data_IF_305492408794
#
_entry.id   IF_305492408794
#
_cell.length_a   1.000
_cell.length_b   1.000
_cell.length_c   1.000
_cell.angle_alpha   90.00
_cell.angle_beta   90.00
_cell.angle_gamma   90.00
#
_symmetry.space_group_name_H-M   'P 1'
#
loop_
_entity.id
_entity.type
_entity.pdbx_description
1 polymer ?
#
# COMPACT_ATOMS: atom_id res chain seq x y z
N UNK A 1 -30.88 5.29 -10.71
CA UNK A 1 -30.92 4.50 -9.16
C UNK A 1 -29.27 5.60 -8.78
N UNK A 2 -29.19 6.89 -8.40
CA UNK A 2 -27.43 6.80 -8.00
C UNK A 2 -27.58 6.86 -6.80
N UNK A 3 -26.71 6.18 -6.40
CA UNK A 3 -25.96 5.51 -4.78
C UNK A 3 -24.56 6.63 -5.14
N UNK A 4 -24.25 7.62 -5.36
CA UNK A 4 -22.90 8.97 -4.97
C UNK A 4 -23.12 8.91 -3.07
N UNK A 5 -22.15 8.35 -2.93
CA UNK A 5 -22.38 8.37 -1.73
C UNK A 5 -21.57 9.49 -1.16
N UNK A 6 -21.98 10.40 -0.42
CA UNK A 6 -20.87 11.58 -0.18
C UNK A 6 -19.91 11.52 0.97
N UNK A 7 -19.06 11.26 0.49
CA UNK A 7 -17.70 11.45 1.37
C UNK A 7 -17.47 12.46 2.11
N UNK A 8 -18.51 12.73 3.14
CA UNK A 8 -17.98 13.56 4.44
C UNK A 8 -17.67 12.13 5.72
N UNK A 9 -16.31 12.25 5.19
CA UNK A 9 -15.30 10.92 6.41
C UNK A 9 -14.49 11.97 7.25
N UNK A 10 -14.81 13.23 8.13
CA UNK A 10 -14.40 13.95 8.94
C UNK A 10 -14.31 13.78 10.46
N UNK A 11 -14.35 12.03 10.17
CA UNK A 11 -14.36 11.51 11.85
C UNK A 11 -13.44 9.83 11.88
N UNK A 12 -12.14 9.92 12.04
CA UNK A 12 -11.86 8.38 12.27
C UNK A 12 -11.57 8.41 13.77
N UNK A 13 -12.75 7.63 14.61
CA UNK A 13 -12.57 7.24 16.01
C UNK A 13 -11.15 6.61 16.34
N UNK A 14 -10.03 7.03 16.86
CA UNK A 14 -8.37 6.80 16.57
C UNK A 14 -8.03 5.46 17.47
N UNK A 15 -9.74 4.56 17.60
CA UNK A 15 -9.70 3.32 18.35
C UNK A 15 -8.41 2.57 17.75
N UNK A 16 -7.22 2.34 18.70
CA UNK A 16 -6.26 1.29 18.29
C UNK A 16 -6.95 -0.18 17.19
N UNK A 17 -6.23 -0.11 16.14
CA UNK A 17 -6.96 -1.24 15.64
C UNK A 17 -7.86 -1.05 14.40
N UNK A 18 -8.44 0.28 14.43
CA UNK A 18 -9.27 0.35 12.96
C UNK A 18 -8.62 1.65 12.61
N UNK A 19 -8.23 0.97 10.95
CA UNK A 19 -7.44 1.56 9.51
C UNK A 19 -8.55 2.13 9.19
N UNK A 20 -8.17 3.69 9.03
CA UNK A 20 -9.19 4.04 8.02
C UNK A 20 -8.93 3.98 6.49
N UNK A 21 -10.35 3.90 5.99
CA UNK A 21 -10.11 3.59 4.34
C UNK A 21 -8.77 4.44 3.50
N UNK A 22 -8.54 5.74 4.28
CA UNK A 22 -7.91 6.16 3.14
C UNK A 22 -6.34 5.98 3.36
N UNK A 23 -5.77 5.14 4.05
CA UNK A 23 -4.44 4.63 4.21
C UNK A 23 -4.24 3.67 2.48
N UNK A 24 -5.38 2.97 2.35
CA UNK A 24 -5.49 1.81 1.21
C UNK A 24 -5.87 2.60 0.02
N UNK A 25 -6.22 4.29 -0.09
CA UNK A 25 -6.85 4.99 -1.15
C UNK A 25 -5.34 4.80 -2.33
N UNK A 26 -5.50 5.02 -3.59
CA UNK A 26 -4.78 5.56 -4.45
C UNK A 26 -3.83 6.91 -4.55
N UNK A 27 -2.73 7.03 -4.91
CA UNK A 27 -2.48 8.08 -4.36
C UNK A 27 -2.85 9.42 -5.61
N UNK A 28 -3.83 9.02 -6.65
CA UNK A 28 -4.56 9.83 -7.60
C UNK A 28 -5.65 9.92 -6.68
N UNK A 29 -6.33 9.50 -6.15
CA UNK A 29 -7.71 9.26 -5.57
C UNK A 29 -7.47 10.76 -4.29
N UNK A 30 -6.56 10.40 -3.65
CA UNK A 30 -5.96 11.19 -2.30
C UNK A 30 -5.47 12.62 -2.74
N UNK A 31 -4.61 12.92 -4.06
CA UNK A 31 -4.62 14.28 -4.35
C UNK A 31 -5.47 14.78 -4.67
N UNK A 32 -6.44 14.03 -5.86
CA UNK A 32 -7.58 14.85 -6.37
C UNK A 32 -8.88 15.26 -5.30
N UNK A 33 -8.85 14.41 -4.20
CA UNK A 33 -9.53 14.46 -3.13
C UNK A 33 -11.21 14.64 -4.23
N UNK A 34 -11.75 15.99 -3.54
CA UNK A 34 -13.15 16.02 -4.38
C UNK A 34 -13.25 17.10 -5.31
N UNK A 35 -12.17 17.17 -6.26
CA UNK A 35 -12.29 17.89 -7.42
C UNK A 35 -13.14 17.39 -8.42
N UNK A 36 -13.75 18.10 -9.43
CA UNK A 36 -15.01 17.89 -9.58
C UNK A 36 -14.49 17.39 -10.71
N UNK A 37 -13.38 17.62 -11.81
CA UNK A 37 -12.45 16.99 -12.69
C UNK A 37 -11.58 16.06 -11.95
N UNK A 38 -11.98 15.17 -11.22
CA UNK A 38 -10.99 13.85 -11.00
C UNK A 38 -11.37 12.68 -11.87
N UNK A 39 -10.28 11.79 -11.78
CA UNK A 39 -10.54 10.76 -12.76
C UNK A 39 -11.50 9.87 -12.29
N UNK A 40 -12.22 9.35 -12.99
CA UNK A 40 -12.65 8.27 -12.17
C UNK A 40 -12.24 7.11 -11.63
N UNK A 41 -12.63 6.57 -10.65
CA UNK A 41 -12.05 5.07 -9.93
C UNK A 41 -11.77 4.35 -10.90
N UNK A 42 -10.57 3.38 -10.82
CA UNK A 42 -10.35 2.22 -12.18
C UNK A 42 -10.04 1.40 -11.77
N UNK A 43 -10.03 0.24 -11.92
CA UNK A 43 -8.61 -0.97 -11.49
C UNK A 43 -7.71 -0.81 -10.81
N UNK A 44 -6.50 0.06 -11.65
CA UNK A 44 -5.34 0.45 -11.00
C UNK A 44 -5.64 1.09 -9.73
N UNK A 45 -6.65 1.85 -9.66
CA UNK A 45 -6.75 2.05 -8.27
C UNK A 45 -6.63 1.28 -7.03
N UNK A 46 -7.44 -0.29 -7.74
CA UNK A 46 -7.52 -1.07 -6.27
C UNK A 46 -6.71 -2.23 -6.71
N UNK A 47 -5.69 -1.94 -7.39
CA UNK A 47 -4.10 -2.54 -7.40
C UNK A 47 -3.37 -1.99 -7.33
N UNK A 48 -3.35 -0.25 -6.63
CA UNK A 48 -2.82 0.50 -6.38
C UNK A 48 -3.01 0.04 -4.09
N UNK A 49 -4.11 0.14 -4.15
CA UNK A 49 -4.94 -0.24 -2.97
C UNK A 49 -4.24 -1.56 -2.54
N UNK A 50 -4.05 -2.41 -3.11
CA UNK A 50 -3.66 -3.93 -2.74
C UNK A 50 -1.94 -3.91 -2.42
N UNK A 51 -1.56 -3.17 -3.52
CA UNK A 51 -0.18 -2.70 -2.72
C UNK A 51 0.07 -1.92 -1.24
N UNK A 52 -0.99 -1.14 -1.17
CA UNK A 52 -0.40 -0.37 0.01
C UNK A 52 -1.39 -0.80 0.94
N UNK A 53 -2.32 -2.24 1.12
CA UNK A 53 -2.86 -3.20 1.91
C UNK A 53 -1.43 -3.85 2.35
N UNK A 54 -0.42 -4.85 1.38
CA UNK A 54 0.87 -5.67 1.68
C UNK A 54 1.35 -4.76 2.47
N UNK A 55 1.73 -3.53 1.70
CA UNK A 55 3.11 -2.62 2.66
C UNK A 55 2.06 -2.33 4.04
N UNK A 56 1.20 -2.35 4.03
CA UNK A 56 0.89 -1.83 5.35
C UNK A 56 0.95 -3.25 6.27
N UNK A 57 0.59 -4.55 6.22
CA UNK A 57 0.80 -5.80 6.82
C UNK A 57 2.41 -6.12 6.77
N UNK A 58 2.99 -6.20 5.89
CA UNK A 58 4.26 -5.86 6.18
C UNK A 58 5.37 -5.33 7.15
N UNK A 59 4.43 -4.20 7.68
CA UNK A 59 5.05 -3.23 8.37
C UNK A 59 4.63 -3.24 9.93
N UNK A 60 3.22 -3.85 10.10
CA UNK A 60 2.19 -3.68 11.04
C UNK A 60 2.24 -5.34 11.99
N UNK A 61 2.00 -6.16 11.00
CA UNK A 61 2.03 -7.58 11.62
C UNK A 61 3.37 -8.66 11.96
N UNK A 62 3.15 -9.31 12.94
CA UNK A 62 4.18 -10.00 12.97
C UNK A 62 3.78 -11.82 13.09
N UNK A 63 2.81 -11.94 12.31
CA UNK A 63 2.81 -13.32 11.72
C UNK A 63 1.24 -13.27 11.54
N UNK A 64 0.66 -14.82 11.41
CA UNK A 64 -0.85 -15.00 11.34
C UNK A 64 -1.45 -15.23 12.63
N UNK A 65 -0.85 -15.02 13.57
CA UNK A 65 -1.62 -16.08 14.76
C UNK A 65 -1.75 -14.31 15.53
N UNK A 66 -1.60 -12.80 15.19
CA UNK A 66 -1.76 -11.74 15.67
C UNK A 66 -1.46 -11.48 17.35
N UNK A 67 0.31 -11.88 17.11
CA UNK A 67 1.23 -12.09 17.96
C UNK A 67 2.22 -10.68 18.31
N UNK A 68 1.26 -9.76 18.66
CA UNK A 68 1.17 -7.98 18.66
C UNK A 68 1.37 -7.32 17.30
N UNK A 69 0.57 -6.23 17.27
CA UNK A 69 1.03 -5.28 16.43
C UNK A 69 2.59 -4.90 16.51
N UNK A 70 3.28 -5.11 15.72
CA UNK A 70 4.67 -4.68 15.58
C UNK A 70 4.63 -3.66 16.34
N UNK A 71 6.46 -3.01 16.06
CA UNK A 71 6.99 -2.00 16.57
C UNK A 71 6.23 -0.35 15.79
N UNK A 72 5.80 0.59 16.27
CA UNK A 72 4.80 1.41 16.04
C UNK A 72 5.73 1.75 14.85
N UNK A 73 4.62 1.68 13.66
CA UNK A 73 5.46 2.22 12.38
C UNK A 73 5.25 3.48 12.08
N UNK A 74 6.20 4.46 11.12
CA UNK A 74 5.71 5.62 11.00
C UNK A 74 5.16 5.67 10.02
N UNK A 75 3.88 4.78 9.79
CA UNK A 75 3.32 5.01 8.84
C UNK A 75 1.62 5.39 9.38
N UNK A 76 1.32 4.89 10.82
CA UNK A 76 0.16 5.02 11.38
C UNK A 76 0.02 6.42 11.72
N UNK A 77 1.07 7.70 11.52
CA UNK A 77 0.63 8.81 11.18
C UNK A 77 -0.67 8.69 9.84
N UNK A 78 -0.51 7.87 8.75
CA UNK A 78 -1.20 8.51 8.01
C UNK A 78 -2.83 8.79 8.22
N UNK A 79 -3.21 7.64 9.15
CA UNK A 79 -4.60 8.02 9.79
C UNK A 79 -5.10 8.87 10.53
N UNK A 80 -4.02 10.00 10.89
CA UNK A 80 -4.33 11.00 11.10
C UNK A 80 -3.90 12.45 10.25
N UNK A 81 -3.77 12.34 9.30
CA UNK A 81 -3.44 13.20 8.28
C UNK A 81 -4.30 13.49 7.03
N UNK A 82 -4.54 14.83 6.38
CA UNK A 82 -5.75 15.00 5.42
C UNK A 82 -5.09 14.16 4.38
N UNK A 83 -6.51 13.99 3.56
CA UNK A 83 -6.11 12.89 1.85
C UNK A 83 -5.14 13.11 1.05
N UNK A 84 -4.91 14.68 0.98
CA UNK A 84 -3.54 15.17 0.29
C UNK A 84 -2.66 14.96 0.97
N UNK A 85 -2.30 15.19 2.25
CA UNK A 85 -1.28 14.68 2.86
C UNK A 85 -0.53 13.22 2.66
N UNK A 86 -1.38 12.73 2.78
CA UNK A 86 -1.39 11.15 3.12
C UNK A 86 -0.65 10.79 1.55
N UNK A 87 -1.40 11.52 0.27
CA UNK A 87 -1.41 11.25 -1.26
C UNK A 87 0.46 11.78 -1.30
N UNK A 88 0.38 13.13 -0.67
CA UNK A 88 1.98 13.48 -0.85
C UNK A 88 3.04 12.83 -0.47
N UNK A 89 2.63 11.79 0.77
CA UNK A 89 4.15 11.07 1.68
C UNK A 89 4.25 9.87 1.31
N UNK A 90 2.94 9.09 0.41
CA UNK A 90 3.10 8.20 -0.54
C UNK A 90 3.68 8.46 -0.72
N UNK A 91 3.33 9.29 -2.08
CA UNK A 91 4.28 9.77 -3.47
C UNK A 91 5.62 9.54 -3.01
N UNK A 92 6.07 10.30 -2.22
CA UNK A 92 7.45 10.66 -1.70
C UNK A 92 7.81 9.40 -0.90
N UNK A 93 7.31 7.72 -0.51
CA UNK A 93 8.01 7.11 0.12
C UNK A 93 8.44 6.45 -1.15
N UNK A 94 7.53 6.35 -2.48
CA UNK A 94 7.80 5.35 -3.82
C UNK A 94 8.57 6.53 -4.83
N UNK A 95 8.60 7.78 -4.56
CA UNK A 95 9.15 7.98 -5.66
C UNK A 95 11.00 7.51 -5.87
N UNK A 96 11.86 7.28 -4.81
CA UNK A 96 13.24 6.97 -5.00
C UNK A 96 12.99 5.40 -4.31
N UNK A 97 13.40 4.35 -5.99
CA UNK A 97 13.57 2.96 -5.21
C UNK A 97 14.94 2.81 -4.00
N UNK A 98 15.54 3.21 -3.96
CA UNK A 98 16.85 3.16 -3.34
C UNK A 98 16.33 3.45 -1.70
N UNK A 99 15.85 4.48 -1.49
CA UNK A 99 14.84 4.70 -0.17
C UNK A 99 13.79 3.96 0.01
N UNK A 100 13.12 3.78 -0.81
CA UNK A 100 12.10 2.71 -0.80
C UNK A 100 12.25 1.47 -0.01
N UNK A 101 13.58 0.63 -0.86
CA UNK A 101 14.44 -0.92 -0.08
C UNK A 101 15.06 0.03 1.12
N UNK A 102 15.98 0.55 1.29
CA UNK A 102 16.04 1.31 2.60
C UNK A 102 14.88 1.10 3.34
N UNK A 103 13.98 2.07 3.53
CA UNK A 103 12.69 1.61 4.17
C UNK A 103 12.39 0.27 4.82
N UNK A 104 11.77 -0.15 3.36
CA UNK A 104 11.06 -1.92 3.73
C UNK A 104 12.19 -2.22 4.31
N UNK A 105 13.11 -2.57 4.22
CA UNK A 105 14.62 -3.25 4.59
C UNK A 105 14.17 -3.22 6.05
N UNK A 106 14.24 -2.15 6.75
CA UNK A 106 14.45 -1.50 8.01
C UNK A 106 12.90 -1.88 8.84
N UNK A 107 12.06 -1.53 8.34
CA UNK A 107 10.76 -1.49 8.62
C UNK A 107 9.88 -2.76 8.91
N UNK A 108 10.03 -3.70 8.18
CA UNK A 108 9.27 -4.94 7.81
C UNK A 108 9.55 -5.58 9.02
N UNK A 109 8.65 -6.48 9.49
CA UNK A 109 8.97 -7.22 11.02
C UNK A 109 9.55 -8.25 10.30
N UNK A 110 10.08 -9.05 11.25
CA UNK A 110 10.89 -10.50 11.17
C UNK A 110 10.58 -11.19 10.40
N UNK A 111 9.31 -11.63 10.40
CA UNK A 111 8.34 -12.06 9.80
C UNK A 111 8.03 -11.98 8.07
N UNK A 112 8.12 -10.94 8.00
CA UNK A 112 7.83 -10.40 6.69
C UNK A 112 9.13 -9.68 5.78
N UNK A 113 10.34 -10.21 6.82
CA UNK A 113 11.44 -9.40 6.15
C UNK A 113 11.33 -10.30 4.95
N UNK A 114 11.07 -11.90 4.31
CA UNK A 114 11.93 -12.15 3.16
C UNK A 114 10.48 -11.82 2.13
N UNK A 115 9.66 -11.18 2.40
CA UNK A 115 8.42 -10.27 1.39
C UNK A 115 9.90 -8.82 0.69
N UNK A 116 10.55 -8.62 1.41
CA UNK A 116 11.51 -7.44 1.22
C UNK A 116 12.08 -7.68 -0.73
N UNK A 117 12.57 -8.33 -1.23
CA UNK A 117 12.63 -8.62 -3.08
C UNK A 117 11.38 -8.35 -3.73
N UNK A 118 10.45 -8.96 -3.12
CA UNK A 118 9.10 -9.04 -3.81
C UNK A 118 8.45 -7.77 -4.08
N UNK A 119 8.50 -7.22 -2.46
CA UNK A 119 7.90 -5.57 -2.60
C UNK A 119 8.10 -4.78 -3.38
N UNK A 120 9.82 -4.67 -3.22
CA UNK A 120 10.56 -4.07 -4.36
C UNK A 120 10.32 -3.89 -5.89
N UNK A 121 9.50 -5.05 -6.03
CA UNK A 121 9.73 -5.42 -7.66
C UNK A 121 7.84 -4.97 -7.84
N UNK A 122 7.38 -5.42 -7.19
CA UNK A 122 5.75 -4.70 -6.70
C UNK A 122 5.50 -3.42 -6.95
N UNK A 123 6.64 -2.45 -6.16
CA UNK A 123 6.66 -1.11 -6.22
C UNK A 123 6.82 -0.82 -7.93
N UNK A 124 7.82 -1.19 -8.34
CA UNK A 124 8.61 -1.24 -10.08
C UNK A 124 7.37 -1.26 -10.95
N UNK A 125 6.58 -2.19 -10.31
CA UNK A 125 5.44 -2.62 -11.67
C UNK A 125 4.31 -1.63 -11.44
N UNK A 126 3.72 -1.30 -10.08
CA UNK A 126 2.91 -0.32 -9.57
C UNK A 126 3.03 1.12 -10.11
N UNK A 127 4.43 1.63 -9.49
CA UNK A 127 5.09 2.78 -9.84
C UNK A 127 6.23 2.91 -10.75
N UNK A 128 6.23 2.55 -11.90
CA UNK A 128 7.14 3.00 -13.02
C UNK A 128 8.01 4.00 -12.66
N UNK A 129 9.12 4.01 -12.72
CA UNK A 129 9.62 5.52 -12.16
C UNK A 129 9.77 5.82 -10.87
N UNK A 130 9.08 5.36 -10.14
CA UNK A 130 8.61 6.10 -8.81
C UNK A 130 7.28 7.38 -8.54
N UNK A 131 6.78 6.83 -9.76
CA UNK A 131 5.59 7.97 -10.41
C UNK A 131 4.32 7.44 -10.10
N UNK A 132 3.27 7.76 -10.07
CA UNK A 132 1.85 7.24 -10.34
C UNK A 132 1.35 7.49 -11.81
N UNK A 133 0.87 6.55 -11.59
CA UNK A 133 0.44 6.23 -13.08
C UNK A 133 -0.70 7.38 -13.33
N UNK A 134 -0.41 7.72 -14.92
CA UNK A 134 -1.86 8.55 -15.49
C UNK A 134 -2.52 7.96 -16.62
N UNK A 135 -2.51 7.29 -16.97
CA UNK A 135 -3.11 6.36 -18.24
C UNK A 135 -3.24 5.14 -17.70
N UNK A 136 -4.06 4.72 -18.10
CA UNK A 136 -4.70 3.36 -18.13
C UNK A 136 -3.63 1.85 -18.47
N UNK A 137 -2.92 0.96 -17.50
CA UNK A 137 -2.75 -0.03 -18.02
C UNK A 137 -3.05 -1.42 -17.77
N UNK A 138 -3.61 -2.34 -18.97
CA UNK A 138 -4.45 -3.36 -18.73
C UNK A 138 -3.34 -4.58 -18.28
N UNK A 139 -1.96 -4.17 -18.87
CA UNK A 139 -1.21 -5.71 -18.48
C UNK A 139 -0.66 -5.80 -16.97
N UNK A 140 -1.18 -4.44 -16.20
CA UNK A 140 0.04 -4.31 -14.18
C UNK A 140 -1.06 -5.26 -14.17
N UNK A 141 -2.06 -6.15 -13.99
CA UNK A 141 -2.82 -6.94 -13.33
C UNK A 141 -1.74 -8.31 -13.55
N UNK A 142 -1.50 -8.31 -14.61
CA UNK A 142 -1.01 -9.87 -14.94
C UNK A 142 0.55 -9.57 -14.53
N UNK A 143 0.76 -8.83 -14.80
CA UNK A 143 2.96 -8.62 -13.86
C UNK A 143 2.45 -8.30 -12.15
N UNK A 144 1.85 -7.78 -11.94
CA UNK A 144 1.61 -8.19 -10.48
C UNK A 144 1.21 -9.22 -9.74
N UNK A 145 0.16 -10.48 -10.68
CA UNK A 145 0.23 -11.33 -10.49
C UNK A 145 1.37 -12.59 -10.51
N UNK A 146 2.37 -12.59 -11.42
CA UNK A 146 3.52 -12.63 -11.64
C UNK A 146 4.31 -12.51 -10.87
N UNK A 147 4.25 -11.50 -10.56
CA UNK A 147 5.69 -11.17 -9.42
C UNK A 147 5.04 -11.84 -8.33
N UNK A 148 3.82 -11.97 -7.83
CA UNK A 148 3.21 -13.03 -6.33
C UNK A 148 3.35 -13.84 -6.66
N UNK A 149 2.50 -14.57 -7.96
CA UNK A 149 3.17 -16.12 -8.28
C UNK A 149 5.17 -16.32 -7.77
N UNK A 150 5.49 -15.84 -8.18
CA UNK A 150 7.12 -16.03 -8.13
C UNK A 150 7.55 -15.90 -6.56
N UNK A 151 6.40 -14.71 -5.98
CA UNK A 151 7.48 -15.16 -4.53
C UNK A 151 6.53 -16.13 -3.63
N UNK A 152 5.65 -16.84 -3.72
CA UNK A 152 4.88 -17.98 -3.06
C UNK A 152 5.82 -19.13 -3.65
N UNK A 153 6.55 -19.24 -4.83
CA UNK A 153 7.77 -20.20 -5.12
C UNK A 153 9.20 -19.91 -4.46
N UNK A 154 9.41 -18.80 -3.96
CA UNK A 154 10.61 -18.25 -2.64
C UNK A 154 10.66 -19.18 -1.61
N UNK A 155 11.50 -20.14 -1.63
CA UNK A 155 11.44 -20.94 -0.50
C UNK A 155 11.88 -20.19 0.61
N UNK A 156 12.77 -18.97 0.99
CA UNK A 156 12.90 -17.94 1.88
C UNK A 156 11.39 -17.56 2.99
N UNK A 157 10.32 -17.28 1.66
CA UNK A 157 8.80 -17.17 1.71
C UNK A 157 8.17 -17.81 2.38
N UNK A 158 8.53 -19.37 1.50
CA UNK A 158 7.71 -20.44 2.16
C UNK A 158 8.27 -20.93 3.70
N UNK A 159 9.58 -20.18 3.80
CA UNK A 159 9.85 -21.30 4.94
C UNK A 159 9.20 -20.35 6.61
N UNK A 160 8.68 -19.21 6.06
CA UNK A 160 7.95 -18.46 7.58
C UNK A 160 6.34 -18.93 7.44
N UNK A 161 6.45 -18.94 6.28
CA UNK A 161 4.44 -19.41 5.84
C UNK A 161 4.16 -20.56 6.76
N UNK A 162 5.22 -21.97 6.80
CA UNK A 162 4.90 -23.12 7.46
C UNK A 162 4.59 -23.13 8.71
N UNK A 163 5.17 -21.71 9.72
CA UNK A 163 5.47 -21.63 11.05
C UNK A 163 4.43 -21.00 11.94
#
# INVERSE_FOLDING_TARGET
LDHAIRLDRTENSGARGRTGTKVFMSIGLLIQGDNPNQKPHSFMDDLESFFWLLFWICNHYTGPCGRGIGRQSGYEIWNYRSLGEVGQLKAGTVASEQDFLTRITADFTDYFAPLVPWVIRLRREVFPGGLRWKEEDRTLYERMKDVLRRAMEDPAVMAVAGR
#
